data_IF_387916130699
#
_entry.id   IF_387916130699
#
_cell.length_a   1.000
_cell.length_b   1.000
_cell.length_c   1.000
_cell.angle_alpha   90.00
_cell.angle_beta   90.00
_cell.angle_gamma   90.00
#
_symmetry.space_group_name_H-M   'P 1'
#
loop_
_entity.id
_entity.type
_entity.pdbx_description
1 polymer ?
#
# COMPACT_ATOMS: atom_id res chain seq x y z
N UNK A 1 -12.66 3.21 44.75
CA UNK A 1 -13.07 2.01 45.56
C UNK A 1 -14.86 2.96 45.86
N UNK A 2 -15.26 2.33 45.34
CA UNK A 2 -17.29 2.17 45.78
C UNK A 2 -17.70 1.07 45.17
N UNK A 3 -18.33 0.05 46.11
CA UNK A 3 -19.08 -1.22 45.72
C UNK A 3 -20.90 -0.19 45.88
N UNK A 4 -21.76 -0.85 45.44
CA UNK A 4 -22.57 -2.21 44.76
C UNK A 4 -23.50 -1.56 43.95
N UNK A 5 -24.70 -2.86 44.05
CA UNK A 5 -24.06 -4.32 43.56
C UNK A 5 -25.11 -4.56 42.31
N UNK A 6 -25.59 -6.18 42.55
CA UNK A 6 -26.08 -6.86 41.33
C UNK A 6 -27.77 -6.91 42.15
N UNK A 7 -28.45 -7.24 41.00
CA UNK A 7 -30.13 -7.93 40.89
C UNK A 7 -30.41 -8.20 39.97
N UNK A 8 -30.78 -9.74 39.75
CA UNK A 8 -31.60 -10.57 39.21
C UNK A 8 -32.73 -11.54 39.63
N UNK A 9 -33.51 -11.41 39.16
CA UNK A 9 -34.55 -12.25 39.53
C UNK A 9 -35.80 -12.68 38.45
N UNK A 10 -36.75 -13.86 38.23
CA UNK A 10 -36.88 -14.66 38.50
C UNK A 10 -37.76 -15.52 37.36
N UNK A 11 -37.41 -17.25 37.28
CA UNK A 11 -38.14 -17.84 36.56
C UNK A 11 -40.34 -17.71 37.14
N UNK A 12 -40.68 -17.74 36.01
CA UNK A 12 -42.04 -18.42 36.47
C UNK A 12 -41.93 -19.65 35.30
N UNK A 13 -42.74 -20.64 35.72
CA UNK A 13 -43.04 -22.02 34.63
C UNK A 13 -44.73 -22.44 34.66
N UNK A 14 -45.40 -22.62 33.52
CA UNK A 14 -46.64 -23.02 33.60
C UNK A 14 -46.57 -23.96 32.19
N UNK A 15 -47.51 -25.21 32.15
CA UNK A 15 -46.74 -26.45 31.44
C UNK A 15 -48.37 -26.81 30.38
N UNK A 16 -48.04 -27.13 29.32
CA UNK A 16 -48.52 -28.09 28.82
C UNK A 16 -49.92 -27.80 28.07
N UNK A 17 -50.41 -27.85 27.17
CA UNK A 17 -51.17 -28.79 26.06
C UNK A 17 -51.13 -29.07 24.55
N UNK A 18 -51.07 -30.52 24.23
CA UNK A 18 -50.79 -31.41 23.14
C UNK A 18 -51.60 -31.09 22.36
N UNK A 19 -50.70 -30.84 21.19
CA UNK A 19 -51.29 -30.97 19.63
C UNK A 19 -50.48 -31.76 18.68
N UNK A 20 -50.36 -33.12 18.21
CA UNK A 20 -49.10 -33.47 16.95
C UNK A 20 -48.85 -33.33 15.75
N UNK A 21 -47.78 -32.60 14.94
CA UNK A 21 -47.62 -34.00 13.93
C UNK A 21 -46.04 -33.23 13.08
N UNK A 22 -45.76 -33.82 12.86
CA UNK A 22 -44.38 -34.36 11.79
C UNK A 22 -43.30 -33.61 11.94
N UNK A 23 -42.26 -34.89 11.43
CA UNK A 23 -40.93 -34.53 11.90
C UNK A 23 -40.46 -33.66 10.58
N UNK A 24 -39.42 -33.27 10.58
CA UNK A 24 -38.15 -33.58 9.63
C UNK A 24 -36.72 -32.24 10.03
N UNK A 25 -35.82 -32.78 10.46
CA UNK A 25 -34.33 -32.33 9.98
C UNK A 25 -33.59 -30.90 10.56
N UNK A 26 -33.01 -30.94 11.51
CA UNK A 26 -31.76 -30.10 11.70
C UNK A 26 -31.49 -29.73 10.67
N UNK A 27 -31.17 -28.32 10.31
CA UNK A 27 -29.88 -27.72 9.29
C UNK A 27 -28.76 -26.77 10.37
N UNK A 28 -27.58 -27.72 9.43
CA UNK A 28 -26.34 -26.55 10.06
C UNK A 28 -26.31 -25.75 8.86
N UNK A 29 -25.47 -24.70 9.36
CA UNK A 29 -24.97 -23.72 8.30
C UNK A 29 -24.47 -23.91 7.36
N UNK A 30 -24.59 -23.53 6.19
CA UNK A 30 -24.17 -23.60 4.84
C UNK A 30 -22.86 -22.34 4.75
N UNK A 31 -22.29 -22.86 4.57
CA UNK A 31 -20.95 -22.03 4.04
C UNK A 31 -21.33 -21.64 2.61
N UNK A 32 -21.05 -20.21 1.95
CA UNK A 32 -21.26 -20.24 0.60
C UNK A 32 -20.01 -20.71 -0.23
N UNK A 33 -19.81 -21.01 -1.69
CA UNK A 33 -18.96 -20.79 -2.11
C UNK A 33 -18.40 -19.85 -2.71
N UNK A 34 -17.21 -19.52 -2.73
CA UNK A 34 -16.09 -18.80 -3.50
C UNK A 34 -16.30 -18.87 -5.27
N UNK A 35 -17.14 -17.92 -5.54
CA UNK A 35 -17.25 -17.48 -7.29
C UNK A 35 -16.09 -17.83 -7.91
N UNK A 36 -15.56 -19.09 -8.82
CA UNK A 36 -14.91 -19.09 -9.93
C UNK A 36 -15.28 -19.21 -11.40
N UNK A 37 -14.97 -17.91 -11.60
CA UNK A 37 -15.52 -17.68 -13.10
C UNK A 37 -14.69 -18.82 -14.07
N UNK A 38 -15.36 -19.79 -14.89
CA UNK A 38 -14.58 -20.47 -15.80
C UNK A 38 -15.05 -20.07 -17.12
N UNK A 39 -13.98 -19.57 -17.70
CA UNK A 39 -14.28 -18.53 -19.51
C UNK A 39 -14.45 -20.16 -20.43
N UNK A 40 -15.13 -20.06 -21.21
CA UNK A 40 -15.19 -21.00 -22.29
C UNK A 40 -15.28 -20.31 -24.06
N UNK A 41 -14.62 -21.02 -24.49
CA UNK A 41 -14.10 -20.64 -26.03
C UNK A 41 -14.33 -18.26 -26.35
N UNK A 42 -13.49 -18.76 -26.95
CA UNK A 42 -12.57 -17.58 -27.64
C UNK A 42 -13.08 -16.47 -28.41
N UNK A 43 -12.99 -15.59 -29.07
CA UNK A 43 -11.94 -15.65 -30.61
C UNK A 43 -10.97 -15.65 -29.74
N UNK A 44 -9.60 -16.18 -30.88
CA UNK A 44 -7.75 -16.05 -30.53
C UNK A 44 -7.51 -14.46 -30.25
N UNK A 45 -6.80 -14.12 -29.29
CA UNK A 45 -6.53 -13.26 -28.74
C UNK A 45 -5.14 -12.36 -29.92
N UNK A 46 -4.98 -11.47 -29.84
CA UNK A 46 -3.86 -10.60 -30.99
C UNK A 46 -3.02 -11.42 -30.08
N UNK A 47 -1.80 -11.92 -31.11
CA UNK A 47 -0.71 -12.61 -30.57
C UNK A 47 0.79 -11.60 -30.55
N UNK A 48 0.32 -11.35 -29.20
CA UNK A 48 1.47 -10.67 -28.29
C UNK A 48 2.46 -11.10 -27.91
N UNK A 49 2.47 -12.50 -28.26
CA UNK A 49 3.78 -13.01 -27.80
C UNK A 49 4.69 -12.53 -28.85
N UNK A 50 5.50 -11.49 -29.16
CA UNK A 50 6.81 -11.04 -29.79
C UNK A 50 7.61 -12.03 -28.83
N UNK A 51 8.03 -12.92 -29.40
CA UNK A 51 9.62 -13.83 -28.69
C UNK A 51 11.14 -13.11 -28.71
N UNK A 52 11.28 -11.67 -28.41
CA UNK A 52 11.75 -11.27 -28.69
C UNK A 52 12.34 -10.58 -26.97
N UNK A 53 13.66 -10.27 -26.69
CA UNK A 53 13.15 -10.38 -25.21
C UNK A 53 13.15 -8.72 -25.40
N UNK A 54 12.43 -8.14 -24.92
CA UNK A 54 12.36 -6.48 -24.60
C UNK A 54 13.33 -6.29 -23.62
N UNK A 55 14.42 -5.64 -23.65
CA UNK A 55 15.72 -5.46 -23.69
C UNK A 55 15.19 -5.56 -21.74
N UNK A 56 15.49 -6.67 -20.80
CA UNK A 56 16.19 -6.90 -20.32
C UNK A 56 17.56 -6.26 -20.06
N UNK A 57 17.32 -4.66 -19.82
CA UNK A 57 18.79 -3.89 -19.50
C UNK A 57 19.71 -4.59 -18.55
N UNK A 58 20.91 -5.25 -19.13
CA UNK A 58 21.61 -5.29 -17.24
C UNK A 58 21.37 -4.37 -16.02
N UNK A 59 20.36 -4.84 -15.31
CA UNK A 59 20.38 -3.95 -13.97
C UNK A 59 21.84 -3.46 -14.12
N UNK A 60 21.94 -1.95 -13.81
CA UNK A 60 23.90 -1.56 -13.37
C UNK A 60 23.87 -2.21 -12.22
N UNK A 61 25.30 -3.43 -12.23
CA UNK A 61 25.97 -4.26 -11.04
C UNK A 61 25.86 -2.16 -9.76
N UNK A 62 25.38 -2.18 -9.32
CA UNK A 62 25.68 -1.54 -8.02
C UNK A 62 25.98 -3.00 -7.19
N UNK A 63 27.30 -3.31 -7.38
CA UNK A 63 27.93 -3.95 -6.63
C UNK A 63 27.53 -3.16 -5.17
N UNK A 64 27.29 -3.58 -3.80
CA UNK A 64 27.05 -3.02 -2.59
C UNK A 64 28.66 -2.25 -2.66
N UNK A 65 28.80 -0.98 -2.46
CA UNK A 65 29.90 -0.34 -2.43
C UNK A 65 30.52 -0.80 -1.20
N UNK A 66 31.34 -1.64 -0.67
CA UNK A 66 31.24 -1.94 0.63
C UNK A 66 32.15 -1.07 1.72
N UNK A 67 30.89 -1.14 2.60
CA UNK A 67 31.50 0.11 3.38
C UNK A 67 31.18 1.60 3.20
N UNK A 68 30.27 2.11 2.42
CA UNK A 68 29.89 3.29 2.45
C UNK A 68 29.90 3.97 3.29
N UNK A 69 30.73 4.49 4.27
CA UNK A 69 30.79 5.67 5.09
C UNK A 69 31.43 5.75 6.22
N UNK A 70 32.12 4.79 6.58
CA UNK A 70 33.22 4.74 7.61
C UNK A 70 34.93 4.37 7.40
N UNK A 71 35.51 3.50 6.66
CA UNK A 71 36.60 3.58 6.60
C UNK A 71 37.14 4.56 5.41
N UNK A 72 36.78 4.80 4.36
CA UNK A 72 36.90 6.16 3.83
C UNK A 72 36.51 7.32 4.18
N UNK A 73 35.89 7.42 5.54
CA UNK A 73 36.08 8.74 6.35
C UNK A 73 36.94 9.04 7.39
N UNK A 74 37.24 8.05 8.04
CA UNK A 74 37.92 7.79 9.12
C UNK A 74 39.73 7.75 8.36
N UNK A 75 39.86 7.13 7.45
CA UNK A 75 40.77 7.86 6.37
C UNK A 75 41.26 8.40 6.14
N UNK A 76 40.53 9.84 5.83
CA UNK A 76 40.11 10.88 5.00
C UNK A 76 40.33 11.63 6.15
N UNK A 77 39.92 11.39 7.68
CA UNK A 77 40.23 11.98 9.00
C UNK A 77 41.34 11.82 9.41
N UNK A 78 42.21 10.73 9.46
CA UNK A 78 43.18 10.48 9.98
C UNK A 78 44.50 11.04 8.65
N UNK A 79 43.85 11.38 7.64
CA UNK A 79 44.71 11.55 6.95
C UNK A 79 45.27 13.11 6.55
N UNK A 80 43.79 14.05 7.28
CA UNK A 80 43.69 15.76 7.36
C UNK A 80 44.38 15.70 8.30
N UNK A 81 44.03 14.76 9.54
CA UNK A 81 45.23 15.51 11.08
C UNK A 81 46.43 15.02 10.80
N UNK A 82 47.09 13.91 10.00
CA UNK A 82 48.35 13.81 10.23
C UNK A 82 48.77 15.23 9.09
N UNK A 83 48.23 15.69 8.24
CA UNK A 83 48.63 16.94 7.47
C UNK A 83 48.57 18.14 7.98
N UNK A 84 47.63 18.25 9.03
CA UNK A 84 47.41 19.12 9.96
C UNK A 84 48.37 19.22 10.62
N UNK A 85 48.96 18.05 11.21
CA UNK A 85 50.00 17.57 12.43
C UNK A 85 51.28 18.68 11.40
N UNK A 86 51.73 17.83 10.51
CA UNK A 86 52.88 18.20 9.56
C UNK A 86 52.98 19.85 9.07
N UNK A 87 51.68 20.38 8.66
CA UNK A 87 51.52 21.89 8.41
C UNK A 87 50.99 22.71 9.70
N UNK A 88 51.54 22.86 10.75
CA UNK A 88 51.66 23.76 12.36
C UNK A 88 50.55 24.89 11.60
N UNK A 89 51.21 25.69 10.98
CA UNK A 89 50.66 27.14 10.50
C UNK A 89 49.48 26.84 10.17
N UNK A 90 48.78 25.96 9.60
CA UNK A 90 47.24 25.54 9.31
C UNK A 90 46.65 25.12 10.14
N UNK A 91 46.89 24.81 11.64
CA UNK A 91 46.19 24.47 12.15
C UNK A 91 45.46 25.37 12.78
N UNK A 92 45.61 26.68 12.76
CA UNK A 92 44.27 27.65 12.74
C UNK A 92 43.95 28.25 12.50
N UNK A 93 44.08 28.50 10.95
CA UNK A 93 42.96 28.44 9.81
C UNK A 93 42.38 27.70 9.57
N UNK A 94 42.49 26.28 9.83
CA UNK A 94 41.66 25.03 9.34
C UNK A 94 41.08 24.62 10.71
N UNK A 95 41.32 25.56 11.89
CA UNK A 95 40.33 25.06 13.09
C UNK A 95 38.90 25.99 13.09
N UNK A 96 39.58 27.59 12.63
CA UNK A 96 38.92 28.87 12.14
C UNK A 96 37.65 28.24 11.32
N UNK A 97 38.62 27.59 10.09
CA UNK A 97 37.45 27.17 9.22
C UNK A 97 36.05 26.26 9.02
N UNK A 98 36.98 24.94 10.79
CA UNK A 98 36.19 23.88 11.03
C UNK A 98 34.99 24.95 11.82
N UNK A 99 34.97 25.79 12.63
CA UNK A 99 34.53 26.52 14.04
C UNK A 99 33.50 27.50 13.39
N UNK A 100 33.77 28.15 11.49
CA UNK A 100 33.08 28.20 10.92
C UNK A 100 32.25 27.67 9.87
N UNK A 101 32.14 26.58 9.63
CA UNK A 101 31.68 25.45 9.07
C UNK A 101 30.61 24.72 10.10
N UNK A 102 30.84 24.82 11.22
CA UNK A 102 30.16 24.12 12.25
C UNK A 102 28.98 25.43 12.75
N UNK A 103 29.72 26.46 12.58
CA UNK A 103 28.75 27.70 13.03
C UNK A 103 27.14 27.89 12.14
N UNK A 104 28.02 27.77 10.34
CA UNK A 104 27.27 28.08 9.39
C UNK A 104 26.09 26.45 9.32
N UNK A 105 26.49 25.48 9.61
CA UNK A 105 25.62 24.35 9.81
C UNK A 105 24.47 24.54 10.89
N UNK A 106 25.32 25.10 12.26
CA UNK A 106 24.38 25.77 13.43
C UNK A 106 23.07 26.87 13.06
N UNK A 107 23.82 27.79 11.95
CA UNK A 107 22.90 29.03 11.75
C UNK A 107 21.77 28.81 10.50
N UNK A 108 22.31 28.10 9.96
CA UNK A 108 21.18 27.16 9.09
C UNK A 108 20.32 26.25 9.61
N UNK A 109 20.54 25.94 10.46
CA UNK A 109 19.37 25.54 11.69
C UNK A 109 19.15 26.93 12.51
N UNK A 110 19.10 27.38 12.72
CA UNK A 110 18.94 28.84 13.74
C UNK A 110 18.08 29.93 12.97
N UNK A 111 18.20 30.26 11.66
CA UNK A 111 16.51 30.79 10.56
C UNK A 111 15.59 29.87 11.92
N UNK A 112 14.94 30.58 12.20
CA UNK A 112 13.94 30.01 13.01
C UNK A 112 12.37 30.16 12.52
N UNK A 113 12.57 29.51 11.32
CA UNK A 113 11.58 28.65 11.18
C UNK A 113 11.19 27.24 11.68
N UNK A 114 10.00 26.94 12.60
CA UNK A 114 10.20 25.42 13.41
C UNK A 114 10.32 24.47 11.73
N UNK A 115 11.17 23.52 12.17
CA UNK A 115 11.28 22.79 11.68
C UNK A 115 10.07 21.85 11.31
N UNK A 116 9.60 21.85 9.80
CA UNK A 116 8.11 21.14 9.93
C UNK A 116 8.07 20.01 10.03
N UNK A 117 7.15 19.89 11.41
CA UNK A 117 7.00 18.97 12.21
C UNK A 117 6.30 17.41 11.57
N UNK A 118 6.06 17.95 10.06
CA UNK A 118 5.67 16.70 8.84
C UNK A 118 6.92 15.80 8.84
N UNK A 119 8.13 17.17 8.31
CA UNK A 119 9.27 16.34 7.70
C UNK A 119 10.11 15.73 8.73
N UNK A 120 10.37 16.54 9.99
CA UNK A 120 10.91 15.54 11.23
C UNK A 120 9.99 13.93 11.14
N UNK A 121 9.04 13.84 11.11
CA UNK A 121 7.95 12.61 11.37
C UNK A 121 8.84 11.83 10.60
N UNK A 122 9.18 12.15 9.06
CA UNK A 122 9.45 11.10 7.99
C UNK A 122 10.59 10.99 8.53
N UNK A 123 11.72 11.94 8.88
CA UNK A 123 13.19 11.37 9.42
C UNK A 123 13.56 10.73 9.99
N UNK A 124 12.54 10.90 11.42
CA UNK A 124 12.49 9.94 12.49
C UNK A 124 11.59 8.47 11.99
N UNK A 125 10.64 8.57 10.94
CA UNK A 125 10.00 6.89 10.62
C UNK A 125 10.96 6.14 9.88
N UNK A 126 12.01 7.08 9.11
CA UNK A 126 12.74 6.43 8.43
C UNK A 126 13.82 5.96 9.23
N UNK A 127 14.55 6.71 10.16
CA UNK A 127 16.10 6.24 11.36
C UNK A 127 14.85 5.06 12.00
N UNK A 128 13.60 4.72 12.68
CA UNK A 128 13.42 3.83 13.11
C UNK A 128 13.04 2.54 12.01
N UNK A 129 12.59 3.02 11.17
CA UNK A 129 12.71 1.69 10.30
C UNK A 129 14.38 1.43 9.68
N UNK A 130 15.19 2.16 9.74
CA UNK A 130 16.63 1.44 9.59
C UNK A 130 17.32 0.59 10.53
N UNK A 131 17.29 1.36 12.18
CA UNK A 131 17.29 0.74 13.11
C UNK A 131 16.41 -0.61 13.14
N UNK A 132 15.50 -1.02 13.16
CA UNK A 132 14.56 -1.58 14.01
C UNK A 132 13.72 -2.67 12.87
N UNK A 133 14.40 -2.33 11.08
CA UNK A 133 13.99 -3.60 10.24
C UNK A 133 15.20 -4.06 9.63
N UNK A 134 15.60 -2.98 8.92
CA UNK A 134 16.77 -2.95 7.90
C UNK A 134 17.91 -3.42 8.04
N UNK A 135 18.45 -3.15 9.55
CA UNK A 135 19.87 -3.30 10.11
C UNK A 135 19.86 -4.73 11.10
N UNK A 136 18.08 -5.15 11.50
CA UNK A 136 17.88 -6.22 12.15
C UNK A 136 17.82 -7.75 10.91
N UNK A 137 17.45 -7.34 9.69
CA UNK A 137 17.09 -8.29 8.80
C UNK A 137 18.06 -8.88 7.65
N UNK A 138 20.06 -8.30 8.19
CA UNK A 138 20.66 -7.94 7.06
C UNK A 138 20.53 -9.02 5.75
N UNK A 139 20.11 -10.53 5.84
CA UNK A 139 20.42 -11.12 4.91
C UNK A 139 19.35 -10.88 3.85
N UNK A 140 17.40 -10.38 4.67
CA UNK A 140 16.58 -10.55 3.81
C UNK A 140 16.54 -9.07 2.82
N UNK A 141 17.55 -7.89 3.25
CA UNK A 141 17.49 -7.09 2.33
C UNK A 141 18.93 -6.98 2.01
N UNK A 142 19.77 -7.83 2.29
CA UNK A 142 20.76 -8.10 1.37
C UNK A 142 20.56 -8.94 0.06
N UNK A 143 19.57 -9.98 0.27
CA UNK A 143 18.84 -10.52 -1.21
C UNK A 143 17.76 -9.71 -1.90
N UNK A 144 17.35 -8.78 -1.12
CA UNK A 144 16.32 -8.19 -1.54
C UNK A 144 16.66 -6.65 -2.44
N UNK A 145 18.29 -6.50 -2.09
CA UNK A 145 18.97 -5.61 -3.00
C UNK A 145 19.58 -5.72 -4.56
N UNK A 146 19.73 -7.58 -4.48
CA UNK A 146 20.17 -8.04 -5.58
C UNK A 146 18.91 -7.96 -6.85
N UNK A 147 17.52 -7.99 -6.33
CA UNK A 147 16.07 -8.04 -6.84
C UNK A 147 15.06 -8.56 -5.65
N UNK A 148 13.53 -8.78 -6.98
CA UNK A 148 12.13 -9.05 -6.01
C UNK A 148 11.94 -10.33 -7.24
N UNK A 149 11.36 -10.86 -6.50
CA UNK A 149 10.34 -11.62 -7.29
C UNK A 149 8.90 -12.19 -6.07
N UNK A 150 7.87 -11.13 -6.33
CA UNK A 150 6.71 -11.28 -5.44
C UNK A 150 5.95 -11.52 -5.98
N UNK A 151 4.98 -13.08 -5.00
CA UNK A 151 4.51 -13.95 -5.32
C UNK A 151 2.77 -13.05 -5.78
N UNK A 152 2.19 -11.84 -5.11
CA UNK A 152 1.46 -11.27 -5.31
C UNK A 152 1.61 -10.18 -6.32
N UNK A 153 0.28 -9.58 -6.89
CA UNK A 153 0.32 -8.47 -7.34
C UNK A 153 -1.04 -8.06 -6.27
N UNK A 154 -0.92 -6.67 -6.11
CA UNK A 154 -2.27 -6.33 -5.20
C UNK A 154 -2.53 -4.80 -5.80
N UNK A 155 -3.48 -4.64 -5.74
CA UNK A 155 -4.44 -3.33 -6.14
C UNK A 155 -5.06 -2.98 -5.17
N UNK A 156 -5.05 -2.25 -3.87
CA UNK A 156 -5.53 -1.41 -3.05
C UNK A 156 -5.43 -0.17 -2.89
N UNK A 157 -6.59 0.25 -2.46
CA UNK A 157 -6.97 2.00 -2.58
C UNK A 157 -5.83 2.96 -1.71
N UNK A 158 -5.43 3.85 -2.18
CA UNK A 158 -4.53 4.65 -1.68
C UNK A 158 -4.89 5.61 -0.06
N UNK A 159 -6.06 4.95 -0.04
CA UNK A 159 -7.00 5.63 1.92
C UNK A 159 -5.74 5.10 2.94
N UNK A 160 -5.06 6.22 3.58
CA UNK A 160 -4.43 5.90 4.50
C UNK A 160 -4.66 5.06 5.59
N UNK A 161 -5.93 4.41 5.47
CA UNK A 161 -6.32 3.25 6.80
C UNK A 161 -5.71 1.94 6.60
N UNK A 162 -6.12 1.71 4.99
CA UNK A 162 -6.08 0.61 4.92
C UNK A 162 -4.68 0.53 3.79
N UNK A 163 -3.35 0.50 4.22
CA UNK A 163 -1.82 -0.22 3.76
C UNK A 163 -1.78 -1.68 3.85
N UNK A 164 -1.81 -2.16 2.48
CA UNK A 164 -2.47 -3.68 2.59
C UNK A 164 -1.06 -4.76 3.00
N UNK A 165 0.45 -3.71 3.16
CA UNK A 165 1.65 -4.34 3.92
C UNK A 165 0.97 -4.39 5.66
N UNK A 166 0.54 -3.57 5.66
CA UNK A 166 -0.38 -4.13 7.53
C UNK A 166 -1.59 -4.70 7.66
N UNK A 167 -2.64 -4.69 6.59
CA UNK A 167 -3.94 -5.70 6.75
C UNK A 167 -3.34 -6.74 6.48
N UNK A 168 -2.27 -7.41 5.49
CA UNK A 168 -2.22 -8.49 5.28
C UNK A 168 -1.05 -8.91 6.18
N UNK A 169 0.06 -8.24 6.97
CA UNK A 169 1.40 -8.65 7.23
C UNK A 169 2.48 -9.07 6.38
N UNK A 170 2.47 -8.21 5.63
CA UNK A 170 2.78 -8.45 4.15
C UNK A 170 4.79 -8.27 4.43
N UNK A 171 5.53 -9.07 4.66
CA UNK A 171 7.35 -8.23 4.38
C UNK A 171 7.61 -7.93 2.75
N UNK A 172 8.33 -7.71 3.06
CA UNK A 172 9.51 -6.35 1.98
C UNK A 172 9.86 -7.44 1.06
N UNK A 173 9.49 -7.62 -0.38
CA UNK A 173 9.41 -8.19 -1.21
C UNK A 173 8.48 -9.54 -1.57
N UNK A 174 7.44 -9.53 -0.84
CA UNK A 174 6.05 -10.30 -1.00
C UNK A 174 5.07 -9.87 -2.07
N UNK A 175 5.12 -8.96 -2.18
CA UNK A 175 3.65 -8.16 -2.80
C UNK A 175 4.18 -6.90 -4.05
N UNK A 176 4.19 -7.03 -4.80
CA UNK A 176 3.91 -5.97 -6.27
C UNK A 176 2.74 -4.89 -6.39
N UNK A 177 2.96 -3.75 -5.89
CA UNK A 177 1.46 -3.11 -4.87
C UNK A 177 1.77 -2.04 -5.82
N UNK A 178 -0.36 -1.83 -6.30
CA UNK A 178 -0.42 -0.77 -6.85
C UNK A 178 -1.53 -0.28 -6.27
N UNK A 179 -1.05 1.19 -5.59
CA UNK A 179 -2.50 2.01 -4.95
C UNK A 179 -2.74 3.07 -5.88
N UNK A 180 -4.36 3.40 -5.71
CA UNK A 180 -4.97 4.44 -6.55
C UNK A 180 -6.53 4.37 -6.39
N UNK A 181 -7.25 5.63 -6.17
CA UNK A 181 -8.27 5.93 -5.56
C UNK A 181 -9.51 4.99 -5.87
N UNK A 182 -10.21 4.52 -4.64
CA UNK A 182 -11.00 3.37 -4.84
C UNK A 182 -11.09 1.70 -5.53
N UNK A 183 -9.23 1.22 -5.95
CA UNK A 183 -8.44 0.08 -6.01
C UNK A 183 -9.31 -0.05 -6.88
N UNK A 184 -9.44 1.17 -8.22
CA UNK A 184 -9.94 0.70 -9.42
C UNK A 184 -8.92 -0.03 -10.67
N UNK A 185 -9.38 -1.13 -11.34
CA UNK A 185 -8.83 -1.63 -12.34
C UNK A 185 -9.56 -1.52 -13.62
N UNK A 186 -9.44 -0.34 -14.92
CA UNK A 186 -9.78 -0.29 -15.78
C UNK A 186 -10.28 -0.86 -17.04
N UNK A 187 -10.09 -1.35 -18.44
CA UNK A 187 -10.40 -2.16 -19.13
C UNK A 187 -9.23 -1.43 -19.68
N UNK A 188 -8.59 -2.48 -20.38
CA UNK A 188 -7.36 -2.05 -20.94
C UNK A 188 -7.80 -1.08 -22.13
N UNK A 189 -6.55 0.06 -22.00
CA UNK A 189 -6.26 1.26 -22.86
C UNK A 189 -4.80 1.59 -22.96
N UNK A 190 -4.57 1.87 -23.56
CA UNK A 190 -2.79 1.79 -24.04
C UNK A 190 -2.88 3.90 -24.07
N UNK A 191 -4.12 4.37 -23.72
CA UNK A 191 -3.44 6.05 -24.05
C UNK A 191 -4.01 6.37 -22.73
N UNK A 192 -5.23 5.88 -21.81
CA UNK A 192 -5.92 6.50 -20.73
C UNK A 192 -5.29 5.89 -19.90
N UNK A 193 -4.68 4.74 -19.84
CA UNK A 193 -4.64 3.34 -18.65
C UNK A 193 -3.78 2.92 -18.23
N UNK A 194 -2.43 3.71 -19.10
CA UNK A 194 -0.96 3.15 -18.79
C UNK A 194 -0.27 2.97 -17.90
N UNK A 195 -0.45 3.74 -16.75
CA UNK A 195 0.10 3.35 -15.62
C UNK A 195 -0.60 2.07 -14.74
N UNK A 196 -1.72 1.75 -14.95
CA UNK A 196 -1.80 0.40 -14.13
C UNK A 196 -2.02 -0.11 -15.23
N UNK A 197 -2.02 -0.05 -16.76
CA UNK A 197 -1.83 -1.36 -17.69
C UNK A 197 -0.62 -1.84 -17.39
N UNK A 198 0.92 -0.43 -17.49
CA UNK A 198 2.14 -1.30 -17.45
C UNK A 198 2.54 -1.69 -15.83
N UNK A 199 2.04 -1.67 -15.05
CA UNK A 199 1.83 -2.74 -14.07
C UNK A 199 1.43 -3.53 -13.84
N UNK A 200 -0.03 -4.05 -14.64
CA UNK A 200 -0.03 -5.37 -14.70
C UNK A 200 1.04 -5.97 -15.56
N UNK A 201 1.26 -5.53 -16.63
CA UNK A 201 2.11 -6.20 -17.27
C UNK A 201 3.29 -6.66 -16.80
N UNK A 202 3.94 -5.31 -16.14
CA UNK A 202 5.45 -5.84 -15.43
C UNK A 202 5.30 -6.80 -14.32
N UNK A 203 4.28 -7.03 -13.35
CA UNK A 203 4.09 -7.71 -12.98
C UNK A 203 3.82 -9.31 -13.50
N UNK A 204 3.12 -9.67 -14.46
CA UNK A 204 2.60 -10.45 -14.69
C UNK A 204 3.90 -11.34 -15.70
N UNK A 205 4.17 -10.29 -17.06
CA UNK A 205 4.97 -10.64 -17.85
C UNK A 205 6.58 -10.41 -17.84
N UNK A 206 6.96 -9.90 -16.55
CA UNK A 206 8.07 -9.35 -16.29
C UNK A 206 8.71 -10.18 -14.22
N UNK A 207 8.01 -10.13 -13.85
CA UNK A 207 8.37 -10.37 -12.29
C UNK A 207 7.44 -11.77 -11.98
N UNK A 208 6.53 -12.09 -12.81
CA UNK A 208 5.83 -13.41 -13.11
C UNK A 208 5.01 -13.67 -11.39
N UNK A 209 4.23 -12.91 -11.24
CA UNK A 209 3.67 -12.64 -10.29
C UNK A 209 2.88 -14.19 -10.05
N UNK A 210 1.88 -14.74 -8.95
CA UNK A 210 1.38 -16.02 -9.46
C UNK A 210 -0.26 -15.75 -9.19
N UNK A 211 -0.40 -14.84 -8.14
CA UNK A 211 -2.22 -14.09 -8.00
C UNK A 211 -2.10 -12.75 -8.30
N UNK A 212 -3.32 -12.28 -8.82
CA UNK A 212 -4.12 -10.57 -8.08
C UNK A 212 -4.72 -10.30 -7.27
N UNK A 213 -4.42 -9.55 -6.75
CA UNK A 213 -5.61 -9.69 -5.92
C UNK A 213 -6.05 -8.27 -6.06
N UNK A 214 -7.30 -8.05 -5.99
CA UNK A 214 -8.17 -6.56 -6.22
C UNK A 214 -8.65 -6.63 -4.62
N UNK A 215 -8.15 -5.02 -3.60
CA UNK A 215 -9.07 -5.66 -2.42
C UNK A 215 -9.60 -4.05 -1.99
N UNK A 216 -10.90 -4.21 -1.87
CA UNK A 216 -12.05 -2.96 -1.47
C UNK A 216 -12.10 -3.00 -0.27
N UNK A 217 -12.49 -1.83 0.50
CA UNK A 217 -12.23 -1.49 1.95
C UNK A 217 -13.79 -0.90 2.48
N UNK A 218 -14.25 -0.72 3.75
CA UNK A 218 -15.31 -0.16 4.21
C UNK A 218 -15.00 1.03 4.20
N UNK A 219 -16.31 2.20 3.81
CA UNK A 219 -16.33 3.08 4.06
C UNK A 219 -15.51 4.64 2.92
N UNK A 220 -15.29 3.24 1.70
CA UNK A 220 -14.38 4.04 0.95
C UNK A 220 -15.12 5.27 -0.16
N UNK A 221 -14.15 6.58 0.21
CA UNK A 221 -14.72 7.88 -0.55
C UNK A 221 -14.50 7.62 -1.67
N UNK A 222 -14.21 7.03 -2.48
CA UNK A 222 -14.18 6.93 -4.01
C UNK A 222 -15.51 6.28 -4.49
N UNK A 223 -15.61 5.13 -3.68
CA UNK A 223 -17.19 4.60 -3.81
C UNK A 223 -18.40 5.83 -3.83
N UNK A 224 -18.06 5.96 -2.24
CA UNK A 224 -18.94 7.31 -1.78
C UNK A 224 -19.74 8.23 -2.72
N UNK A 225 -17.97 8.61 -3.71
CA UNK A 225 -17.94 8.95 -4.78
C UNK A 225 -18.85 8.59 -5.92
N UNK A 226 -18.55 7.47 -6.56
CA UNK A 226 -18.92 7.01 -7.31
C UNK A 226 -20.34 7.03 -7.50
N UNK A 227 -21.03 6.36 -6.30
CA UNK A 227 -22.70 6.05 -5.86
C UNK A 227 -23.20 8.05 -5.90
N UNK A 228 -22.78 8.71 -5.00
CA UNK A 228 -23.52 10.05 -5.44
C UNK A 228 -23.34 11.19 -6.26
N UNK A 229 -22.12 10.64 -7.54
CA UNK A 229 -22.63 11.13 -8.67
C UNK A 229 -23.50 11.35 -9.79
N UNK A 230 -23.83 12.18 -10.81
CA UNK A 230 -24.69 12.19 -11.27
C UNK A 230 -24.51 11.26 -13.32
N UNK A 231 -23.32 11.69 -12.97
CA UNK A 231 -22.66 11.12 -14.44
C UNK A 231 -23.30 11.69 -16.04
N UNK A 232 -24.36 13.07 -16.10
CA UNK A 232 -24.94 13.68 -16.94
C UNK A 232 -24.27 14.37 -17.67
N UNK A 233 -23.04 14.30 -17.63
CA UNK A 233 -21.57 15.14 -18.55
C UNK A 233 -21.25 16.77 -17.75
N UNK A 234 -21.40 17.26 -16.49
CA UNK A 234 -21.39 17.98 -16.34
C UNK A 234 -20.79 17.75 -14.79
N UNK A 235 -19.18 17.25 -14.98
CA UNK A 235 -18.29 17.08 -13.87
C UNK A 235 -18.15 18.27 -12.99
N UNK A 236 -18.27 18.08 -11.92
CA UNK A 236 -18.00 19.28 -10.76
C UNK A 236 -16.99 19.00 -10.18
N UNK A 237 -15.58 17.61 -10.94
CA UNK A 237 -14.65 17.10 -10.58
C UNK A 237 -13.12 17.20 -11.43
N UNK A 238 -12.35 17.82 -11.60
CA UNK A 238 -11.26 17.68 -12.74
C UNK A 238 -11.06 16.07 -13.18
N UNK A 239 -11.08 15.29 -12.49
CA UNK A 239 -10.54 13.98 -12.30
C UNK A 239 -11.12 12.92 -11.90
N UNK A 240 -11.75 13.17 -11.02
CA UNK A 240 -12.59 12.03 -9.69
C UNK A 240 -13.42 11.37 -10.21
N UNK A 241 -14.57 12.34 -10.58
CA UNK A 241 -15.90 11.25 -11.67
C UNK A 241 -15.38 10.85 -13.13
N UNK A 242 -14.47 11.20 -13.79
CA UNK A 242 -13.55 11.04 -14.76
C UNK A 242 -12.82 9.64 -14.56
N UNK A 243 -12.67 9.55 -13.46
CA UNK A 243 -11.47 8.32 -12.50
C UNK A 243 -12.71 6.68 -12.08
N UNK A 244 -13.55 7.79 -11.19
CA UNK A 244 -14.42 6.61 -10.61
C UNK A 244 -15.63 5.82 -11.47
N UNK A 245 -15.90 7.08 -12.89
CA UNK A 245 -16.59 6.20 -13.43
C UNK A 245 -16.06 5.29 -14.24
N UNK A 246 -14.94 4.19 -14.05
CA UNK A 246 -14.55 2.60 -14.26
C UNK A 246 -15.48 2.04 -13.13
N UNK A 247 -16.05 2.19 -12.24
CA UNK A 247 -16.71 1.43 -11.76
C UNK A 247 -18.39 1.84 -11.90
N UNK A 248 -19.08 2.41 -12.89
CA UNK A 248 -20.35 2.63 -13.56
C UNK A 248 -21.15 1.10 -13.10
N UNK A 249 -20.36 0.19 -14.15
CA UNK A 249 -20.84 -1.21 -14.23
C UNK A 249 -21.71 -1.81 -13.09
N UNK A 250 -20.53 -1.71 -11.51
CA UNK A 250 -21.07 -1.62 -10.25
C UNK A 250 -22.06 -0.94 -9.60
N UNK A 251 -22.30 0.28 -9.91
CA UNK A 251 -23.19 0.82 -9.51
C UNK A 251 -24.53 0.71 -10.00
N UNK A 252 -24.28 0.37 -11.42
CA UNK A 252 -25.93 0.09 -11.57
C UNK A 252 -26.34 -1.39 -11.56
N UNK A 253 -25.77 -2.19 -10.97
CA UNK A 253 -25.95 -3.23 -10.83
C UNK A 253 -26.48 -3.12 -8.83
N UNK A 254 -25.76 -2.30 -8.01
CA UNK A 254 -25.74 -2.25 -7.27
C UNK A 254 -27.67 -1.10 -6.82
N UNK A 255 -27.28 -0.17 -7.97
CA UNK A 255 -28.75 0.72 -8.03
C UNK A 255 -29.90 -0.40 -8.38
N UNK A 256 -29.54 -1.64 -9.69
CA UNK A 256 -30.82 -2.62 -9.74
C UNK A 256 -31.18 -3.43 -8.30
N UNK A 257 -30.29 -3.51 -7.65
CA UNK A 257 -30.59 -4.64 -6.31
C UNK A 257 -30.66 -3.79 -5.57
N UNK A 258 -30.68 -2.89 -5.13
CA UNK A 258 -30.53 -1.96 -3.42
C UNK A 258 -31.47 -0.44 -3.85
N UNK A 259 -31.47 -0.30 -4.94
CA UNK A 259 -31.78 1.40 -5.32
C UNK A 259 -32.73 1.98 -4.61
N UNK A 260 -33.48 1.71 -3.78
CA UNK A 260 -34.04 2.26 -2.76
C UNK A 260 -33.66 2.29 -1.17
N UNK A 261 -32.52 1.52 -1.05
CA UNK A 261 -31.70 1.69 0.00
C UNK A 261 -31.34 2.97 0.29
N UNK A 262 -31.24 3.73 1.64
CA UNK A 262 -29.95 4.64 1.84
C UNK A 262 -29.00 5.03 1.59
N UNK A 263 -28.23 5.62 0.97
CA UNK A 263 -27.07 6.07 0.19
C UNK A 263 -25.94 5.24 0.33
N UNK A 264 -26.00 5.39 2.28
CA UNK A 264 -24.67 4.37 2.56
C UNK A 264 -24.61 2.74 3.01
N UNK A 265 -26.13 2.32 2.50
CA UNK A 265 -26.22 0.88 2.28
C UNK A 265 -25.59 0.74 0.87
N UNK A 266 -26.07 1.25 -0.18
CA UNK A 266 -26.09 1.55 -1.19
C UNK A 266 -24.26 1.12 -1.54
N UNK A 267 -23.87 2.44 -0.60
CA UNK A 267 -22.35 2.32 -0.85
C UNK A 267 -21.47 0.72 -0.19
N UNK A 268 -22.37 0.65 0.96
CA UNK A 268 -21.40 -1.26 1.44
C UNK A 268 -21.99 -2.27 0.54
N UNK A 269 -22.98 -1.93 -0.17
CA UNK A 269 -22.96 -2.83 -1.74
C UNK A 269 -21.71 -3.06 -2.38
N UNK A 270 -21.79 -1.55 -3.19
CA UNK A 270 -20.77 -1.46 -3.56
C UNK A 270 -19.44 -1.63 -3.56
N UNK A 271 -19.26 -1.64 -2.50
CA UNK A 271 -17.41 -1.64 -1.38
C UNK A 271 -17.53 -3.16 -1.61
N UNK A 272 -17.87 -4.11 -2.06
CA UNK A 272 -17.95 -5.64 -2.11
C UNK A 272 -17.92 -5.89 -3.33
#
# INVERSE_FOLDING_TARGET
MSTASINGWCLTSSSSTTTTSSFSARRRPTLRPSVVASLNSSPSPPTLIQDRPVFAAPIPLLTPREEMGNKSYDEAIEALKKLLSEKGELKAEAAARVDQITAELNTASADGKPSDSSVERLKEGFVYFKKEKYEKNPALYGELAKGQSPKYMIVACSDSRVCPSHVLDMQPGEAFVVRNVANMVPPYDQIKYAGIGSAIEYAVLHLKVQEIVVIGHSACGGIKGLMSFPFDGNNSTDFIEDWVKIGIPAKTKVLAEHGGEPLGVQCTHCEK
#
